data_IF_813083252181
#
_entry.id   IF_813083252181
#
_cell.length_a   1.000
_cell.length_b   1.000
_cell.length_c   1.000
_cell.angle_alpha   90.00
_cell.angle_beta   90.00
_cell.angle_gamma   90.00
#
_symmetry.space_group_name_H-M   'P 1'
#
loop_
_entity.id
_entity.type
_entity.pdbx_description
1 polymer ?
#
# COMPACT_ATOMS: atom_id res chain seq x y z
N UNK A 1 10.26 -4.34 -6.15
CA UNK A 1 10.65 -4.48 -7.64
C UNK A 1 11.32 -5.41 -8.33
N UNK A 2 11.70 -6.54 -6.98
CA UNK A 2 12.73 -7.80 -7.77
C UNK A 2 11.23 -8.70 -7.75
N UNK A 3 10.43 -9.06 -6.69
CA UNK A 3 9.14 -9.72 -7.09
C UNK A 3 8.34 -9.74 -8.69
N UNK A 4 8.64 -9.05 -9.00
CA UNK A 4 8.22 -8.71 -10.74
C UNK A 4 9.16 -8.78 -11.98
N UNK A 5 10.68 -9.46 -10.90
CA UNK A 5 12.05 -9.84 -12.25
C UNK A 5 12.01 -11.29 -12.03
N UNK A 6 12.09 -12.04 -10.76
CA UNK A 6 12.68 -12.66 -10.36
C UNK A 6 11.54 -14.32 -10.12
N UNK A 7 10.68 -13.69 -9.97
CA UNK A 7 9.59 -14.77 -9.69
C UNK A 7 9.02 -15.51 -8.29
N UNK A 8 7.93 -16.26 -8.41
CA UNK A 8 7.37 -16.25 -6.96
C UNK A 8 7.50 -16.80 -6.12
N UNK A 9 8.90 -17.79 -6.51
CA UNK A 9 9.16 -18.84 -4.96
C UNK A 9 10.00 -17.94 -3.94
N UNK A 10 10.42 -16.89 -4.26
CA UNK A 10 11.58 -16.26 -3.47
C UNK A 10 10.44 -15.37 -2.31
N UNK A 11 9.48 -14.73 -2.52
CA UNK A 11 8.44 -13.72 -1.78
C UNK A 11 7.96 -14.58 -0.89
N UNK A 12 7.46 -15.57 -1.64
CA UNK A 12 6.44 -16.46 -0.63
C UNK A 12 7.67 -16.98 0.52
N UNK A 13 9.00 -17.25 0.46
CA UNK A 13 9.64 -18.13 1.52
C UNK A 13 9.92 -16.91 2.70
N UNK A 14 10.69 -15.68 2.10
CA UNK A 14 10.44 -14.44 2.86
C UNK A 14 9.11 -14.36 3.72
N UNK A 15 7.99 -14.82 2.87
CA UNK A 15 6.68 -14.09 3.95
C UNK A 15 6.53 -14.77 5.02
N UNK A 16 7.03 -16.72 4.98
CA UNK A 16 6.57 -17.62 5.44
C UNK A 16 7.65 -17.09 6.70
N UNK A 17 8.91 -17.00 6.75
CA UNK A 17 10.12 -17.15 7.21
C UNK A 17 10.19 -15.73 8.28
N UNK A 18 9.27 -14.67 7.84
CA UNK A 18 8.83 -13.28 8.92
C UNK A 18 7.41 -13.83 9.42
N UNK A 19 6.73 -14.16 8.78
CA UNK A 19 5.61 -14.58 9.77
C UNK A 19 5.37 -15.27 10.49
N UNK A 20 6.71 -17.00 10.35
CA UNK A 20 6.37 -18.18 11.27
C UNK A 20 7.36 -17.67 12.44
N UNK A 21 8.40 -16.61 12.16
CA UNK A 21 9.78 -16.83 13.19
C UNK A 21 9.46 -15.51 14.03
N UNK A 22 8.87 -14.73 13.56
CA UNK A 22 8.73 -12.90 13.99
C UNK A 22 7.40 -12.85 14.61
N UNK A 23 6.27 -13.67 13.92
CA UNK A 23 4.71 -13.39 14.05
C UNK A 23 4.49 -11.67 14.25
N UNK A 24 4.98 -11.29 13.09
CA UNK A 24 5.14 -9.69 12.55
C UNK A 24 3.84 -10.14 11.29
N UNK A 25 2.58 -9.30 11.38
CA UNK A 25 1.74 -9.24 10.15
C UNK A 25 2.63 -8.73 8.75
N UNK A 26 2.66 -9.25 7.62
CA UNK A 26 3.22 -9.27 6.17
C UNK A 26 2.26 -8.58 5.84
N UNK A 27 2.24 -7.24 5.10
CA UNK A 27 1.35 -6.95 3.76
C UNK A 27 2.65 -6.80 2.77
N UNK A 28 2.24 -7.60 1.03
CA UNK A 28 3.18 -7.53 0.24
C UNK A 28 2.41 -7.39 -1.01
N UNK A 29 2.90 -6.66 -1.94
CA UNK A 29 2.59 -6.37 -3.24
C UNK A 29 3.61 -6.64 -4.36
N UNK A 30 3.29 -6.43 -5.77
CA UNK A 30 4.23 -6.04 -6.86
C UNK A 30 4.06 -7.80 -7.66
N UNK A 31 4.42 -7.64 -8.69
CA UNK A 31 4.15 -9.16 -9.80
C UNK A 31 2.53 -9.80 -9.42
N UNK A 32 1.85 -9.29 -8.38
CA UNK A 32 -0.14 -9.60 -8.74
C UNK A 32 -0.39 -9.35 -9.85
N UNK A 33 -0.89 -10.67 -10.86
CA UNK A 33 -1.73 -10.78 -12.28
C UNK A 33 -2.41 -11.41 -12.20
N UNK A 34 -2.62 -12.64 -11.20
CA UNK A 34 -3.73 -13.76 -11.16
C UNK A 34 -4.33 -13.94 -9.90
N UNK A 35 -4.67 -14.56 -10.09
CA UNK A 35 -5.71 -15.22 -8.43
C UNK A 35 -4.83 -16.11 -7.53
N UNK A 36 -3.90 -16.98 -8.71
CA UNK A 36 -3.47 -17.75 -7.80
C UNK A 36 -2.09 -17.19 -6.87
N UNK A 37 -1.49 -15.86 -7.74
CA UNK A 37 -0.48 -15.03 -7.05
C UNK A 37 -0.88 -14.96 -5.83
N UNK A 38 -2.42 -13.81 -5.33
CA UNK A 38 -3.24 -13.48 -4.42
C UNK A 38 -3.09 -15.02 -3.51
N UNK A 39 -3.64 -15.66 -4.03
CA UNK A 39 -3.70 -17.40 -2.75
C UNK A 39 -2.26 -17.97 -2.42
N UNK A 40 -1.18 -17.50 -3.20
CA UNK A 40 -0.08 -18.33 -2.93
C UNK A 40 0.89 -17.42 -1.87
N UNK A 41 0.58 -16.06 -1.98
CA UNK A 41 0.80 -14.75 -0.64
C UNK A 41 0.13 -15.06 0.45
N UNK A 42 -1.00 -15.82 -0.02
CA UNK A 42 -1.70 -15.74 1.73
C UNK A 42 -1.81 -16.81 2.16
N UNK A 43 -1.44 -18.46 1.39
CA UNK A 43 -0.88 -19.34 2.00
C UNK A 43 0.17 -19.09 3.07
N UNK A 44 1.26 -18.37 2.33
CA UNK A 44 2.94 -18.30 2.81
C UNK A 44 2.28 -17.44 4.27
N UNK A 45 1.23 -16.93 4.62
CA UNK A 45 1.03 -15.97 5.85
C UNK A 45 0.82 -14.36 5.67
N UNK A 46 0.87 -14.04 4.29
CA UNK A 46 0.73 -12.65 4.07
C UNK A 46 -0.60 -12.40 4.60
N UNK A 47 -0.61 -11.40 5.64
CA UNK A 47 -1.74 -10.68 6.29
C UNK A 47 -2.83 -10.26 5.08
N UNK A 48 -2.39 -9.62 4.58
CA UNK A 48 -2.67 -8.57 2.60
C UNK A 48 -2.02 -8.89 2.10
N UNK A 49 -2.82 -8.54 1.19
CA UNK A 49 -2.05 -8.20 -0.41
C UNK A 49 -2.59 -7.62 -1.50
N UNK A 50 -1.44 -6.78 -1.82
CA UNK A 50 -2.01 -5.37 -2.46
C UNK A 50 -1.71 -5.66 -4.10
N UNK A 51 -2.27 -5.13 -4.79
CA UNK A 51 -2.85 -5.69 -5.95
C UNK A 51 -2.62 -3.61 -6.41
N UNK A 52 -1.78 -3.92 -7.50
CA UNK A 52 -1.15 -2.25 -7.48
C UNK A 52 -1.87 -2.02 -9.44
N UNK A 53 -0.95 -2.18 -10.29
CA UNK A 53 -0.55 -2.41 -11.94
C UNK A 53 -2.18 -2.82 -12.21
N UNK A 54 -2.29 -4.16 -12.12
CA UNK A 54 -3.22 -5.22 -12.15
C UNK A 54 -5.10 -4.29 -12.06
N UNK A 55 -5.24 -3.61 -10.91
CA UNK A 55 -6.58 -2.92 -10.26
C UNK A 55 -6.74 -2.20 -11.44
N UNK A 56 -5.95 -1.74 -12.63
CA UNK A 56 -5.95 -0.41 -13.68
C UNK A 56 -6.20 -1.46 -14.80
N UNK A 57 -5.42 -2.39 -15.10
CA UNK A 57 -5.25 -3.39 -16.43
C UNK A 57 -6.58 -4.43 -16.28
N UNK A 58 -6.45 -5.00 -15.27
CA UNK A 58 -7.27 -5.81 -15.14
C UNK A 58 -8.10 -5.83 -13.52
N UNK A 59 -9.03 -5.17 -13.63
CA UNK A 59 -10.02 -4.82 -12.12
C UNK A 59 -10.80 -5.76 -12.09
N UNK A 60 -11.14 -6.66 -12.91
CA UNK A 60 -11.79 -8.28 -12.65
C UNK A 60 -10.90 -9.31 -11.89
N UNK A 61 -9.81 -9.18 -11.93
CA UNK A 61 -9.33 -9.69 -10.94
C UNK A 61 -9.03 -9.33 -9.70
N UNK A 62 -9.33 -7.75 -9.25
CA UNK A 62 -9.36 -7.21 -8.01
C UNK A 62 -10.83 -7.68 -7.28
N UNK A 63 -11.99 -7.99 -8.38
CA UNK A 63 -13.02 -8.25 -7.00
C UNK A 63 -13.21 -9.80 -7.39
N UNK A 64 -12.75 -10.13 -7.90
CA UNK A 64 -12.69 -11.83 -7.91
C UNK A 64 -11.67 -12.36 -6.47
N UNK A 65 -10.63 -11.55 -6.52
CA UNK A 65 -9.84 -11.33 -5.16
C UNK A 65 -10.52 -11.15 -3.55
N UNK A 66 -11.04 -10.13 -3.92
CA UNK A 66 -11.80 -9.22 -2.70
C UNK A 66 -13.28 -10.28 -2.36
N UNK A 67 -13.67 -10.87 -3.29
CA UNK A 67 -14.65 -11.91 -3.15
C UNK A 67 -14.71 -12.92 -2.52
N UNK A 68 -13.49 -13.56 -2.65
CA UNK A 68 -12.72 -14.78 -2.02
C UNK A 68 -11.80 -14.34 -0.97
N UNK A 69 -11.13 -12.97 -0.57
CA UNK A 69 -10.27 -13.08 0.49
C UNK A 69 -10.26 -11.84 1.43
N UNK A 70 -11.42 -10.94 0.63
CA UNK A 70 -12.17 -10.21 1.50
C UNK A 70 -11.19 -8.56 2.37
N UNK A 71 -11.25 -8.99 3.29
CA UNK A 71 -10.10 -7.59 3.64
C UNK A 71 -8.21 -7.79 3.75
N UNK A 72 -8.18 -8.86 3.54
CA UNK A 72 -6.82 -9.29 2.88
C UNK A 72 -6.22 -8.98 1.62
N UNK A 73 -7.59 -8.33 1.47
CA UNK A 73 -6.82 -7.75 -0.51
C UNK A 73 -7.06 -5.97 0.18
N UNK A 74 -5.66 -5.18 -0.59
CA UNK A 74 -5.85 -4.11 -0.64
C UNK A 74 -4.94 -3.00 -2.28
N UNK A 75 -5.87 -2.56 -2.38
CA UNK A 75 -5.45 -1.77 -3.65
C UNK A 75 -4.24 -1.03 -3.49
N UNK A 76 -3.19 -0.74 -4.15
CA UNK A 76 -1.98 0.25 -4.29
C UNK A 76 -2.00 1.22 -5.33
N UNK A 77 -2.32 2.49 -5.33
CA UNK A 77 -2.39 3.48 -5.92
C UNK A 77 -1.12 4.36 -6.46
N UNK A 78 -0.49 4.45 -6.68
CA UNK A 78 0.82 5.06 -7.14
C UNK A 78 0.32 6.12 -8.10
N UNK A 79 0.84 7.49 -7.74
CA UNK A 79 -0.16 8.77 -8.26
C UNK A 79 1.02 9.84 -8.41
N UNK A 80 0.84 10.49 -9.88
CA UNK A 80 1.81 11.90 -9.94
C UNK A 80 0.77 12.60 -10.43
N UNK A 81 0.51 13.68 -10.00
CA UNK A 81 -0.35 15.19 -10.25
C UNK A 81 -1.59 14.65 -10.21
N UNK A 82 -1.89 13.60 -9.02
CA UNK A 82 -3.42 13.10 -8.91
C UNK A 82 -3.88 11.61 -10.19
N UNK A 83 -3.06 11.84 -11.03
CA UNK A 83 -3.56 10.23 -12.28
C UNK A 83 -2.20 9.22 -11.71
N UNK A 84 -3.08 8.10 -12.12
CA UNK A 84 -2.69 6.78 -11.89
C UNK A 84 -1.18 6.73 -12.43
N UNK A 85 -0.52 6.11 -11.58
CA UNK A 85 1.22 5.50 -12.53
C UNK A 85 0.95 3.59 -12.31
N UNK A 86 1.28 3.94 -13.41
CA UNK A 86 1.10 1.85 -13.44
C UNK A 86 2.35 1.67 -13.69
N UNK A 87 3.04 -0.14 -14.20
CA UNK A 87 4.06 -0.65 -14.77
C UNK A 87 5.37 -0.27 -13.63
N UNK A 88 5.53 -0.26 -12.47
CA UNK A 88 6.75 0.54 -11.90
C UNK A 88 6.65 1.85 -11.81
N UNK A 89 5.84 2.81 -12.53
CA UNK A 89 5.53 4.08 -12.55
C UNK A 89 6.25 4.70 -14.08
N UNK A 90 6.44 4.08 -14.41
CA UNK A 90 7.09 3.64 -16.15
C UNK A 90 6.17 4.77 -17.11
N UNK A 91 4.52 4.47 -17.14
CA UNK A 91 3.28 5.06 -17.41
C UNK A 91 2.45 5.41 -16.58
N UNK A 92 1.89 6.89 -16.97
CA UNK A 92 1.02 7.75 -16.13
C UNK A 92 -0.51 7.30 -17.07
N UNK A 93 -1.32 6.89 -16.35
CA UNK A 93 -2.54 6.33 -16.96
C UNK A 93 -4.07 7.82 -16.86
N UNK A 94 -4.55 7.32 -18.08
CA UNK A 94 -5.82 8.89 -18.00
C UNK A 94 -6.60 8.56 -16.72
N UNK A 95 -6.89 7.84 -15.53
CA UNK A 95 -7.20 7.50 -14.97
C UNK A 95 -7.32 8.59 -13.21
N UNK A 96 -7.84 8.77 -12.82
CA UNK A 96 -7.70 9.43 -11.42
C UNK A 96 -7.45 8.66 -10.43
N UNK A 97 -6.66 9.21 -9.57
CA UNK A 97 -6.85 7.79 -8.14
C UNK A 97 -8.31 8.17 -7.39
N UNK A 98 -8.70 8.82 -7.42
CA UNK A 98 -9.93 9.32 -6.68
C UNK A 98 -10.51 8.17 -7.65
N UNK A 99 -11.11 8.09 -9.08
CA UNK A 99 -11.77 7.37 -9.61
C UNK A 99 -11.83 5.91 -9.82
N UNK A 100 -10.45 5.43 -9.88
CA UNK A 100 -9.65 3.88 -9.56
C UNK A 100 -10.01 3.46 -7.91
N UNK A 101 -10.29 4.74 -6.33
CA UNK A 101 -10.39 4.00 -5.71
C UNK A 101 -12.04 4.38 -5.64
N UNK A 102 -12.53 5.27 -5.77
CA UNK A 102 -14.17 4.67 -6.38
C UNK A 102 -14.42 3.34 -6.73
N UNK A 103 -14.04 2.64 -7.85
CA UNK A 103 -14.31 2.15 -8.56
C UNK A 103 -13.90 0.85 -7.69
N UNK A 104 -12.59 0.73 -7.29
CA UNK A 104 -12.05 -0.73 -6.01
C UNK A 104 -13.31 0.00 -5.00
N UNK A 105 -13.68 0.52 -4.64
CA UNK A 105 -14.71 0.51 -3.67
C UNK A 105 -16.35 -0.13 -3.64
N UNK A 106 -16.48 0.17 -4.80
CA UNK A 106 -17.35 -1.13 -5.85
C UNK A 106 -17.63 -2.40 -5.68
N UNK A 107 -16.57 -2.51 -5.86
CA UNK A 107 -15.71 -3.92 -6.07
C UNK A 107 -15.53 -4.46 -4.68
N UNK A 108 -15.74 -3.64 -3.22
CA UNK A 108 -15.67 -4.05 -2.08
C UNK A 108 -13.97 -3.88 -1.32
N UNK A 109 -13.23 -3.14 -2.27
CA UNK A 109 -12.08 -2.72 -1.36
C UNK A 109 -12.68 -1.99 -0.10
N UNK A 110 -11.49 -2.42 1.01
CA UNK A 110 -12.13 -1.52 2.14
C UNK A 110 -10.32 -0.49 2.13
N UNK A 111 -9.45 -1.24 2.13
CA UNK A 111 -7.93 -0.76 1.95
C UNK A 111 -7.53 -0.11 0.80
N UNK A 112 -6.95 1.11 0.57
CA UNK A 112 -5.50 1.42 -0.07
C UNK A 112 -4.98 1.90 0.54
N UNK A 113 -3.28 2.17 -0.70
CA UNK A 113 -1.59 2.44 -0.16
C UNK A 113 -2.18 3.43 -1.36
N UNK A 114 -1.85 4.92 -1.01
CA UNK A 114 -1.68 5.87 -1.85
C UNK A 114 -0.29 6.30 -1.52
N UNK A 115 0.73 6.27 -2.95
CA UNK A 115 2.01 6.67 -3.23
C UNK A 115 2.00 7.95 -4.12
N UNK A 116 2.14 8.97 -3.47
CA UNK A 116 2.72 9.99 -4.48
C UNK A 116 3.84 9.75 -4.64
N UNK A 117 4.00 9.29 -6.27
CA UNK A 117 5.51 9.49 -6.37
C UNK A 117 6.86 10.16 -6.97
N UNK A 118 6.27 11.33 -6.83
CA UNK A 118 6.59 12.69 -7.01
C UNK A 118 7.43 13.13 -5.24
N UNK A 119 7.04 12.47 -4.39
CA UNK A 119 7.31 12.68 -2.71
C UNK A 119 8.28 10.98 -2.18
N UNK A 120 7.67 10.14 -3.52
CA UNK A 120 8.54 8.71 -2.77
C UNK A 120 10.35 9.05 -2.34
N UNK A 121 10.82 8.41 -1.81
CA UNK A 121 11.81 8.83 -1.22
C UNK A 121 12.98 9.66 -0.96
N UNK A 122 12.48 10.96 -1.33
CA UNK A 122 12.71 12.64 -1.36
C UNK A 122 12.57 12.69 -0.15
N UNK A 123 12.15 12.66 1.00
CA UNK A 123 12.09 12.86 2.55
C UNK A 123 11.73 14.08 2.70
N UNK A 124 10.81 14.58 2.01
CA UNK A 124 9.98 15.95 1.80
C UNK A 124 8.85 16.18 2.46
N UNK A 125 8.44 14.83 3.29
CA UNK A 125 7.17 14.74 4.15
C UNK A 125 6.42 14.13 2.87
N UNK A 126 4.96 13.41 3.21
CA UNK A 126 4.01 12.93 2.25
C UNK A 126 2.65 13.71 1.77
N UNK A 127 2.26 13.55 1.06
CA UNK A 127 1.48 14.48 0.36
C UNK A 127 0.00 14.95 1.07
N UNK A 128 -0.13 14.99 2.30
CA UNK A 128 -1.16 15.45 3.19
C UNK A 128 -2.53 15.90 2.54
N UNK A 129 -2.68 16.92 1.67
CA UNK A 129 -3.62 17.29 0.45
C UNK A 129 -4.06 15.82 -0.10
N UNK A 130 -3.35 15.84 -0.52
CA UNK A 130 -4.00 14.21 -1.89
C UNK A 130 -4.27 13.23 -1.02
N UNK A 131 -3.88 12.79 -0.13
CA UNK A 131 -3.86 11.56 0.99
C UNK A 131 -5.36 12.10 1.38
N UNK A 132 -5.69 13.30 1.96
CA UNK A 132 -6.79 13.75 2.82
C UNK A 132 -8.22 13.82 1.89
N UNK A 133 -7.68 14.75 0.55
CA UNK A 133 -8.67 14.34 -0.36
C UNK A 133 -9.46 12.79 -0.59
N UNK A 134 -8.37 12.00 -0.86
CA UNK A 134 -8.78 10.68 -1.23
C UNK A 134 -9.51 10.21 -0.29
N UNK A 135 -8.96 10.46 1.09
CA UNK A 135 -10.24 10.13 1.79
C UNK A 135 -11.42 10.77 2.04
N UNK A 136 -11.37 11.67 1.85
CA UNK A 136 -12.45 12.58 2.09
C UNK A 136 -13.78 12.48 0.67
N UNK A 137 -12.91 12.23 -0.57
CA UNK A 137 -13.69 11.46 -1.39
C UNK A 137 -14.57 10.29 -1.34
N UNK A 138 -13.54 9.76 -0.77
CA UNK A 138 -14.20 7.95 -1.06
C UNK A 138 -14.10 7.07 0.45
N UNK A 139 -13.76 7.51 0.95
CA UNK A 139 -14.21 7.12 2.39
C UNK A 139 -13.43 5.92 2.76
N UNK A 140 -12.19 5.18 1.85
CA UNK A 140 -11.94 3.83 1.91
C UNK A 140 -10.68 4.37 3.29
N UNK A 141 -10.05 2.86 3.84
CA UNK A 141 -9.24 3.05 5.02
C UNK A 141 -7.89 3.27 3.88
N UNK A 142 -7.03 4.73 3.94
CA UNK A 142 -6.17 5.08 3.38
C UNK A 142 -4.92 4.93 3.80
N UNK A 143 -3.64 4.40 3.38
CA UNK A 143 -2.25 4.05 3.82
C UNK A 143 -1.25 5.71 2.87
N UNK A 144 -1.35 6.37 3.69
CA UNK A 144 -0.35 7.17 3.16
C UNK A 144 1.44 6.20 3.28
N UNK A 145 1.35 6.63 1.89
CA UNK A 145 3.29 6.42 1.57
C UNK A 145 3.89 7.30 0.63
N UNK A 146 5.01 7.45 0.54
CA UNK A 146 6.15 8.13 -0.15
C UNK A 146 6.17 9.31 1.27
N UNK A 147 7.58 9.81 1.11
CA UNK A 147 8.16 11.18 1.56
C UNK A 147 8.14 11.37 3.14
N UNK A 148 7.70 10.41 3.72
CA UNK A 148 8.29 10.33 5.59
C UNK A 148 9.17 10.66 5.36
N UNK A 149 9.83 11.74 6.67
CA UNK A 149 11.37 12.15 7.04
C UNK A 149 11.55 12.31 8.25
N UNK A 150 10.17 12.56 9.03
CA UNK A 150 10.74 13.23 10.73
C UNK A 150 9.27 12.72 11.23
N UNK A 151 8.88 12.51 12.49
CA UNK A 151 8.21 12.46 13.60
C UNK A 151 6.56 12.93 13.13
N UNK A 152 6.85 14.82 12.94
CA UNK A 152 5.57 15.55 12.37
C UNK A 152 4.77 15.09 11.52
N UNK A 153 5.73 14.08 9.80
CA UNK A 153 4.99 14.07 8.95
C UNK A 153 3.93 12.79 9.43
N UNK A 154 4.22 12.14 10.77
CA UNK A 154 3.69 10.96 10.61
C UNK A 154 2.15 11.24 12.14
N UNK A 155 2.28 12.45 12.64
CA UNK A 155 1.43 13.48 13.18
C UNK A 155 0.42 14.22 11.96
N UNK A 156 1.04 14.66 11.07
CA UNK A 156 0.12 14.83 10.36
C UNK A 156 -0.93 13.96 9.45
N UNK A 157 -0.25 13.12 9.31
CA UNK A 157 -0.87 11.45 8.83
C UNK A 157 -1.97 11.07 9.49
N UNK A 158 -1.76 10.90 10.81
CA UNK A 158 -2.41 11.12 11.79
C UNK A 158 -3.89 11.83 11.88
N UNK A 159 -3.64 13.00 11.91
CA UNK A 159 -4.89 14.01 12.14
C UNK A 159 -5.36 14.38 10.88
N UNK A 160 -5.21 13.86 9.54
CA UNK A 160 -6.31 13.64 8.86
C UNK A 160 -7.05 12.79 8.64
N UNK A 161 -6.99 11.50 9.44
CA UNK A 161 -7.95 10.23 9.25
C UNK A 161 -7.13 9.09 8.73
N UNK A 162 -6.19 9.33 8.44
CA UNK A 162 -5.48 7.89 7.60
C UNK A 162 -5.59 6.91 8.11
N UNK A 163 -5.50 5.68 7.92
CA UNK A 163 -5.58 4.40 8.84
C UNK A 163 -4.26 4.30 8.70
N UNK A 164 -2.96 4.49 8.19
CA UNK A 164 -1.98 3.91 8.65
C UNK A 164 -0.94 4.97 7.78
N UNK A 165 0.24 4.83 7.72
CA UNK A 165 1.58 5.00 6.80
C UNK A 165 2.41 4.04 7.17
N UNK A 166 3.22 4.28 5.64
CA UNK A 166 4.43 3.66 4.79
C UNK A 166 5.31 4.28 5.38
N UNK A 167 6.78 4.00 6.51
CA UNK A 167 7.82 4.45 6.88
C UNK A 167 9.04 3.57 5.99
N UNK A 168 9.55 4.61 4.94
CA UNK A 168 10.28 3.32 4.49
C UNK A 168 12.04 3.60 4.77
N UNK A 169 12.64 4.85 3.59
CA UNK A 169 13.85 5.30 4.09
C UNK A 169 14.42 5.66 5.23
N UNK A 170 13.30 6.74 5.43
CA UNK A 170 13.14 7.47 6.73
C UNK A 170 13.98 6.70 8.07
N UNK A 171 13.27 5.40 8.07
CA UNK A 171 13.93 4.19 9.16
C UNK A 171 15.53 3.57 8.85
N UNK A 172 15.64 3.16 7.49
CA UNK A 172 16.70 2.91 6.75
C UNK A 172 18.16 3.81 7.34
N UNK A 173 17.59 5.35 7.47
CA UNK A 173 18.84 6.27 7.41
C UNK A 173 18.90 6.31 8.77
N UNK A 174 18.24 6.47 9.80
CA UNK A 174 18.39 6.56 11.23
C UNK A 174 17.34 7.87 10.84
N UNK A 175 16.59 8.80 10.46
CA UNK A 175 16.26 9.99 10.59
C UNK A 175 14.80 9.55 11.57
N UNK A 176 14.11 8.48 11.44
CA UNK A 176 13.17 8.01 12.31
C UNK A 176 13.61 6.48 13.06
N UNK A 177 13.41 6.28 14.52
CA UNK A 177 13.77 5.83 15.72
C UNK A 177 11.85 4.94 15.37
N UNK A 178 12.36 3.36 15.01
CA UNK A 178 11.07 2.78 14.91
C UNK A 178 10.72 2.46 16.72
N UNK A 179 11.17 2.54 17.57
CA UNK A 179 10.93 2.37 19.03
C UNK A 179 10.34 3.27 19.19
N UNK A 180 11.03 4.48 18.89
CA UNK A 180 9.88 5.59 19.35
C UNK A 180 8.49 6.13 18.48
N UNK A 181 8.59 5.96 17.34
CA UNK A 181 7.21 5.73 16.46
C UNK A 181 6.07 5.12 16.89
N UNK A 182 6.63 3.68 17.73
CA UNK A 182 5.49 2.63 17.73
C UNK A 182 5.27 3.41 19.38
N UNK A 183 5.62 3.91 20.32
CA UNK A 183 5.50 4.67 21.60
C UNK A 183 4.63 5.68 21.19
N UNK A 184 4.68 6.13 20.84
CA UNK A 184 3.34 7.26 20.02
C UNK A 184 2.43 6.96 19.68
N UNK A 185 2.58 6.03 18.64
CA UNK A 185 1.55 5.99 17.98
C UNK A 185 0.67 4.59 17.87
N UNK A 186 1.12 3.81 18.73
CA UNK A 186 0.35 2.72 19.10
C UNK A 186 -0.59 2.26 19.78
N UNK A 187 -1.58 2.65 18.93
CA UNK A 187 -3.33 2.55 19.76
C UNK A 187 -3.12 1.30 20.41
N UNK A 188 -3.11 1.42 21.89
CA UNK A 188 -3.59 0.15 22.67
C UNK A 188 -4.46 -1.16 22.24
N UNK A 189 -4.01 -2.27 22.68
CA UNK A 189 -4.62 -3.40 22.42
C UNK A 189 -6.19 -3.30 23.19
#
# INVERSE_FOLDING_TARGET
LDGARYGKSFITGIIKDVTEKYNIPVQTGGGVRTIQDVEDRINAGASRVIIGTAAVKNPELVKEAVEKFGDKIAVGVDAKNGMVAISGWEEVSDISAVDLCLKMKEYGVKTVIYTDISKDGMMSGPNIEATKDLIDKTGLDVIASGGVSKMEDLENVESIGSAGVIIGKALYNGALDLKQVLSKFKKGE
#
